data_IF_455135699189
#
_entry.id   IF_455135699189
#
_cell.length_a   1.000
_cell.length_b   1.000
_cell.length_c   1.000
_cell.angle_alpha   90.00
_cell.angle_beta   90.00
_cell.angle_gamma   90.00
#
_symmetry.space_group_name_H-M   'P 1'
#
loop_
_entity.id
_entity.type
_entity.pdbx_description
1 polymer ?
#
# COMPACT_ATOMS: atom_id res chain seq x y z
N UNK A 1 13.31 3.69 -8.20
CA UNK A 1 12.80 3.48 -6.91
C UNK A 1 12.73 2.36 -6.26
N UNK A 2 13.79 2.18 -5.09
CA UNK A 2 13.28 0.65 -4.61
C UNK A 2 11.90 0.73 -3.65
N UNK A 3 11.13 -0.63 -3.50
CA UNK A 3 9.52 -0.55 -3.04
C UNK A 3 10.15 -1.44 -2.61
N UNK A 4 9.25 -1.57 -1.05
CA UNK A 4 9.04 -2.80 -0.30
C UNK A 4 7.29 -2.96 -0.51
N UNK A 5 7.39 -3.97 -0.55
CA UNK A 5 5.46 -4.43 -0.43
C UNK A 5 5.39 -5.78 0.76
N UNK A 6 4.57 -5.22 1.85
CA UNK A 6 4.50 -6.79 2.58
C UNK A 6 2.73 -7.06 2.54
N UNK A 7 2.82 -8.08 2.36
CA UNK A 7 1.74 -9.04 2.39
C UNK A 7 0.98 -9.16 1.02
N UNK A 8 1.63 -10.67 0.29
CA UNK A 8 0.69 -11.04 -0.72
C UNK A 8 -0.59 -11.36 -1.16
N UNK A 9 -1.51 -10.51 -0.69
CA UNK A 9 -2.51 -10.90 -1.35
C UNK A 9 -3.35 -9.76 -2.10
N UNK A 10 -3.88 -9.74 -2.71
CA UNK A 10 -5.02 -9.73 -3.82
C UNK A 10 -4.44 -8.52 -4.27
N UNK A 11 -4.45 -7.19 -3.16
CA UNK A 11 -4.17 -5.92 -3.10
C UNK A 11 -2.43 -6.06 -3.46
N UNK A 12 -1.69 -7.06 -2.23
CA UNK A 12 -0.01 -6.92 -2.77
C UNK A 12 0.26 -7.31 -3.68
N UNK A 13 -0.43 -8.45 -4.15
CA UNK A 13 0.21 -9.08 -5.58
C UNK A 13 0.06 -8.40 -6.69
N UNK A 14 -1.23 -7.65 -7.13
CA UNK A 14 -1.76 -6.56 -7.91
C UNK A 14 -0.65 -5.28 -8.18
N UNK A 15 -0.50 -5.22 -7.00
CA UNK A 15 -0.08 -3.75 -6.82
C UNK A 15 1.86 -4.19 -6.94
N UNK A 16 2.24 -5.33 -6.30
CA UNK A 16 3.64 -5.26 -6.89
C UNK A 16 4.01 -5.83 -8.05
N UNK A 17 3.07 -6.20 -9.11
CA UNK A 17 3.27 -6.43 -10.15
C UNK A 17 3.41 -5.29 -10.84
N UNK A 18 2.07 -4.45 -10.72
CA UNK A 18 2.25 -3.27 -11.43
C UNK A 18 2.89 -1.69 -11.16
N UNK A 19 3.87 -1.91 -9.87
CA UNK A 19 5.44 -1.23 -9.85
C UNK A 19 6.53 -1.93 -10.66
N UNK A 20 6.59 -2.68 -10.54
CA UNK A 20 7.45 -3.75 -11.33
C UNK A 20 7.38 -3.13 -12.66
N UNK A 21 6.70 -3.56 -13.21
CA UNK A 21 5.97 -2.97 -14.66
C UNK A 21 5.83 -1.40 -14.96
N UNK A 22 5.88 -0.61 -14.16
CA UNK A 22 7.04 0.84 -13.92
C UNK A 22 8.30 0.80 -13.93
N UNK A 23 8.20 0.39 -13.84
CA UNK A 23 9.83 -0.16 -13.36
C UNK A 23 10.88 0.71 -12.46
N UNK A 24 10.12 -0.19 -11.29
CA UNK A 24 10.29 0.16 -9.79
C UNK A 24 11.07 -0.58 -9.34
N UNK A 25 12.06 -1.11 -8.49
CA UNK A 25 12.51 -2.49 -8.11
C UNK A 25 12.04 -2.66 -6.94
N UNK A 26 10.74 -3.69 -6.94
CA UNK A 26 10.15 -4.07 -6.13
C UNK A 26 10.95 -5.41 -5.35
N UNK A 27 10.87 -5.58 -3.66
CA UNK A 27 10.76 -6.17 -2.70
C UNK A 27 9.42 -6.91 -2.39
N UNK A 28 9.16 -7.99 -2.42
CA UNK A 28 7.91 -8.25 -2.06
C UNK A 28 8.18 -9.83 -0.78
N UNK A 29 7.43 -9.39 0.63
CA UNK A 29 7.36 -10.07 1.67
C UNK A 29 6.32 -10.79 2.07
N UNK A 30 6.05 -12.03 1.82
CA UNK A 30 5.14 -12.55 2.53
C UNK A 30 5.39 -14.01 3.63
N UNK A 31 4.81 -14.09 4.28
CA UNK A 31 4.92 -15.84 4.97
C UNK A 31 4.48 -16.69 4.83
N UNK A 32 3.90 -16.83 3.67
CA UNK A 32 3.67 -17.98 2.78
C UNK A 32 3.83 -17.96 1.29
N UNK A 33 4.31 -18.90 1.09
CA UNK A 33 5.48 -19.15 0.44
C UNK A 33 4.64 -19.27 -1.09
N UNK A 34 3.42 -19.45 -1.30
CA UNK A 34 2.54 -19.71 -2.30
C UNK A 34 1.93 -18.72 -2.53
N UNK A 35 1.85 -17.50 -1.95
CA UNK A 35 1.75 -16.01 -2.03
C UNK A 35 2.45 -15.95 -3.13
N UNK A 36 3.52 -15.87 -2.27
CA UNK A 36 5.02 -15.03 -3.48
C UNK A 36 4.93 -15.66 -4.41
N UNK A 37 4.97 -17.12 -4.78
CA UNK A 37 4.83 -17.55 -6.39
C UNK A 37 3.76 -17.53 -6.75
N UNK A 38 2.63 -16.89 -6.21
CA UNK A 38 1.39 -15.97 -6.93
C UNK A 38 1.65 -14.85 -8.07
N UNK A 39 2.80 -14.22 -7.64
CA UNK A 39 3.73 -13.14 -8.52
C UNK A 39 3.95 -13.76 -9.48
N UNK A 40 4.38 -15.25 -10.10
CA UNK A 40 4.36 -15.42 -11.30
C UNK A 40 5.75 -15.19 -12.16
N UNK A 41 5.95 -15.59 -12.99
CA UNK A 41 7.53 -15.92 -13.86
C UNK A 41 7.76 -14.62 -14.20
N UNK A 42 6.81 -13.58 -14.60
CA UNK A 42 6.93 -12.14 -15.32
C UNK A 42 7.39 -11.39 -14.18
N UNK A 43 7.55 -11.49 -12.99
CA UNK A 43 7.56 -10.91 -11.52
C UNK A 43 9.12 -10.31 -11.81
N UNK A 44 9.58 -9.18 -12.12
CA UNK A 44 11.05 -8.77 -12.28
C UNK A 44 11.51 -8.61 -10.55
N UNK A 45 10.45 -8.37 -10.11
CA UNK A 45 11.33 -8.29 -8.61
C UNK A 45 11.73 -9.34 -7.46
N UNK A 46 12.38 -9.24 -6.70
CA UNK A 46 12.77 -9.50 -6.13
C UNK A 46 11.78 -10.31 -4.51
N UNK A 47 11.50 -11.40 -4.29
CA UNK A 47 10.71 -11.78 -3.04
C UNK A 47 11.51 -12.41 -1.60
N UNK A 48 11.07 -12.22 -0.91
CA UNK A 48 11.67 -12.64 0.90
C UNK A 48 10.59 -13.43 1.47
N UNK A 49 10.48 -14.22 1.84
CA UNK A 49 9.70 -15.33 2.88
C UNK A 49 10.05 -15.01 4.05
N UNK A 50 8.74 -14.40 4.92
CA UNK A 50 9.10 -14.24 5.98
C UNK A 50 7.49 -13.19 6.83
N UNK A 51 7.80 -13.05 8.04
CA UNK A 51 7.00 -12.14 8.97
C UNK A 51 7.52 -10.65 8.94
N UNK A 52 6.59 -9.87 7.78
CA UNK A 52 6.75 -8.61 7.50
C UNK A 52 7.52 -7.66 8.97
N UNK A 53 7.41 -7.91 9.68
CA UNK A 53 7.83 -7.02 10.71
C UNK A 53 9.07 -7.47 11.57
N UNK A 54 9.55 -8.63 11.04
CA UNK A 54 10.97 -9.38 11.31
C UNK A 54 12.15 -8.63 11.01
N UNK A 55 13.10 -8.16 11.65
CA UNK A 55 14.42 -7.59 11.56
C UNK A 55 14.93 -7.74 10.79
N UNK A 56 15.35 -9.55 10.69
CA UNK A 56 16.21 -9.80 9.41
C UNK A 56 15.55 -10.02 8.12
N UNK A 57 13.88 -10.13 7.98
CA UNK A 57 13.32 -9.93 7.08
C UNK A 57 12.69 -8.66 5.93
N UNK A 58 13.24 -8.02 7.05
CA UNK A 58 12.95 -6.79 6.46
C UNK A 58 14.40 -6.38 5.80
N UNK A 59 15.52 -6.10 6.91
CA UNK A 59 17.03 -6.13 6.13
C UNK A 59 17.58 -6.63 5.19
N UNK A 60 16.88 -8.11 4.86
CA UNK A 60 16.94 -9.25 3.90
C UNK A 60 16.15 -8.52 2.48
N UNK A 61 14.88 -7.77 2.59
CA UNK A 61 14.61 -6.91 1.73
C UNK A 61 14.84 -5.36 1.30
N UNK A 62 15.88 -5.44 2.24
CA UNK A 62 17.11 -4.62 1.56
C UNK A 62 16.12 -2.71 2.10
N UNK A 63 15.31 -2.86 3.48
CA UNK A 63 14.62 -1.74 4.08
C UNK A 63 15.57 -0.73 4.23
N UNK A 64 16.96 -0.54 4.73
CA UNK A 64 17.70 0.71 4.86
C UNK A 64 17.75 1.52 3.52
N UNK A 65 17.75 0.51 2.51
CA UNK A 65 17.65 1.24 0.97
C UNK A 65 16.02 1.70 0.36
N UNK A 66 15.53 1.37 1.18
CA UNK A 66 14.09 1.36 0.89
C UNK A 66 13.44 2.84 0.40
N UNK A 67 12.97 3.13 -0.74
CA UNK A 67 12.37 4.62 -1.16
C UNK A 67 10.74 4.66 -0.60
N UNK A 68 10.21 3.78 -0.41
CA UNK A 68 8.72 3.42 -0.13
C UNK A 68 8.67 1.77 0.99
N UNK A 69 7.70 2.00 1.61
CA UNK A 69 7.17 0.69 2.18
C UNK A 69 5.69 0.57 2.06
N UNK A 70 4.74 -0.51 1.79
CA UNK A 70 3.75 -0.72 1.91
C UNK A 70 3.15 -1.84 2.75
N UNK A 71 2.49 -1.68 3.97
CA UNK A 71 2.02 -2.47 4.10
C UNK A 71 0.44 -2.81 3.93
N UNK A 72 0.14 -4.29 3.60
CA UNK A 72 -1.39 -4.47 3.42
C UNK A 72 -1.42 -6.10 3.23
N UNK A 73 -1.41 -6.43 4.47
CA UNK A 73 -1.36 -7.73 5.11
C UNK A 73 -3.00 -7.57 5.51
N UNK A 74 -3.47 -8.82 5.97
CA UNK A 74 -4.71 -9.12 6.09
C UNK A 74 -4.99 -8.56 7.70
N UNK A 75 -4.13 -8.11 8.30
CA UNK A 75 -4.13 -7.66 9.52
C UNK A 75 -3.58 -5.74 10.24
N UNK A 76 -4.49 -5.17 10.38
CA UNK A 76 -4.04 -3.55 10.46
C UNK A 76 -3.16 -3.85 11.47
N UNK A 77 -3.32 -4.66 12.43
CA UNK A 77 -2.12 -4.61 13.67
C UNK A 77 -0.72 -4.77 13.42
N UNK A 78 -0.65 -6.00 12.38
CA UNK A 78 0.63 -6.12 11.62
C UNK A 78 1.59 -4.90 10.55
N UNK A 79 0.11 -4.35 10.08
CA UNK A 79 1.03 -3.19 8.82
C UNK A 79 0.98 -1.91 9.27
N UNK A 80 0.38 -1.64 10.81
CA UNK A 80 0.81 -0.29 11.65
C UNK A 80 1.79 -0.89 12.33
N UNK A 81 2.77 -2.12 13.05
CA UNK A 81 4.17 -2.16 13.43
C UNK A 81 5.00 -2.78 12.38
N UNK A 82 4.51 -3.01 10.58
CA UNK A 82 5.73 -2.49 9.53
C UNK A 82 5.88 -1.54 9.47
N UNK A 83 4.46 -0.67 9.24
CA UNK A 83 4.70 1.13 8.79
C UNK A 83 5.37 1.46 9.95
N UNK A 84 5.36 1.36 11.66
CA UNK A 84 6.05 2.04 12.28
C UNK A 84 7.46 1.64 12.85
N UNK A 85 7.66 0.05 12.85
CA UNK A 85 9.15 0.16 12.37
C UNK A 85 9.73 0.83 10.91
N UNK A 86 9.38 0.49 9.82
CA UNK A 86 9.73 1.51 8.69
C UNK A 86 9.72 2.61 9.07
N UNK A 87 9.04 3.72 9.11
CA UNK A 87 9.03 4.94 9.45
C UNK A 87 10.14 5.33 10.39
N UNK A 88 9.84 4.75 11.54
CA UNK A 88 10.93 5.06 13.05
C UNK A 88 12.01 4.87 13.20
N UNK A 89 12.29 3.52 13.11
CA UNK A 89 13.60 2.44 12.88
C UNK A 89 14.57 2.84 11.67
N UNK A 90 13.91 2.37 10.83
CA UNK A 90 14.33 2.84 9.53
C UNK A 90 14.91 4.17 8.51
N UNK A 91 13.52 4.74 8.65
CA UNK A 91 13.06 6.25 8.41
C UNK A 91 12.98 6.45 7.16
N UNK A 92 12.29 5.34 6.66
CA UNK A 92 11.70 4.99 5.11
C UNK A 92 11.01 6.11 5.22
N UNK A 93 11.46 7.13 3.42
CA UNK A 93 10.79 7.71 3.60
C UNK A 93 8.80 7.88 3.12
N UNK A 94 8.81 7.20 2.73
CA UNK A 94 6.89 6.79 2.58
C UNK A 94 6.98 5.59 2.85
N UNK A 95 5.91 5.86 3.50
CA UNK A 95 5.68 4.69 4.34
C UNK A 95 4.03 4.53 4.51
N UNK A 96 3.14 3.39 3.68
CA UNK A 96 1.63 3.83 3.24
C UNK A 96 1.03 2.43 4.24
N UNK A 97 0.10 2.21 4.80
CA UNK A 97 -0.46 1.34 5.34
C UNK A 97 -2.07 0.78 5.12
N UNK A 98 -2.31 -0.20 4.48
CA UNK A 98 -3.67 -0.41 4.37
C UNK A 98 -4.05 -0.73 6.03
N UNK A 99 -5.48 -0.12 6.20
CA UNK A 99 -6.20 -0.65 7.63
C UNK A 99 -7.54 -0.85 6.34
N UNK A 100 -8.40 -1.51 7.55
CA UNK A 100 -10.02 -1.67 7.45
C UNK A 100 -10.50 -0.78 8.11
N UNK A 101 -10.12 0.03 9.55
CA UNK A 101 -10.46 0.57 9.93
C UNK A 101 -10.01 1.68 9.88
N UNK A 102 -10.31 3.07 9.98
CA UNK A 102 -9.44 4.38 9.66
C UNK A 102 -9.56 5.32 11.16
N UNK A 103 -10.41 4.73 11.97
CA UNK A 103 -10.70 5.70 13.12
C UNK A 103 -9.28 6.74 13.89
N UNK A 104 -8.13 5.97 14.02
CA UNK A 104 -6.54 6.38 14.28
C UNK A 104 -6.07 7.10 12.76
N UNK A 105 -6.52 7.22 11.87
CA UNK A 105 -5.84 7.85 10.45
C UNK A 105 -4.63 8.96 10.53
N UNK A 106 -5.44 9.70 11.32
CA UNK A 106 -5.15 11.10 11.66
C UNK A 106 -3.39 11.13 12.95
N UNK A 107 -3.86 9.91 13.96
CA UNK A 107 -2.79 9.44 14.62
C UNK A 107 -1.00 9.05 13.81
N UNK A 108 -1.59 8.05 13.01
CA UNK A 108 -0.83 7.74 11.99
C UNK A 108 0.10 8.71 11.03
N UNK A 109 -0.90 9.46 10.53
CA UNK A 109 -0.53 10.89 9.88
C UNK A 109 0.63 11.31 10.72
N UNK A 110 0.34 11.77 11.86
CA UNK A 110 1.43 12.58 12.79
C UNK A 110 2.71 11.93 12.74
N UNK A 111 2.63 10.55 12.69
CA UNK A 111 3.90 9.75 12.71
C UNK A 111 4.21 9.42 11.49
N UNK A 112 3.87 10.48 10.57
CA UNK A 112 4.54 10.25 9.07
C UNK A 112 4.18 9.40 8.08
N UNK A 113 3.80 8.04 8.93
CA UNK A 113 2.60 6.76 7.89
C UNK A 113 1.22 7.11 7.00
N UNK A 114 1.09 7.48 6.00
CA UNK A 114 -0.33 7.47 5.48
C UNK A 114 -0.98 6.32 5.49
N UNK A 115 -2.02 6.03 5.62
CA UNK A 115 -2.90 5.47 5.83
C UNK A 115 -3.87 5.25 4.42
N UNK A 116 -4.69 3.87 4.06
CA UNK A 116 -5.78 3.92 2.92
C UNK A 116 -6.61 3.04 3.15
N UNK A 117 -7.86 2.84 3.43
CA UNK A 117 -8.77 2.17 3.98
C UNK A 117 -9.59 1.75 1.96
N UNK A 118 -9.18 0.32 1.72
CA UNK A 118 -9.97 -0.07 0.61
C UNK A 118 -11.32 -0.15 0.55
N UNK A 119 -12.01 -0.61 1.86
CA UNK A 119 -13.42 -0.60 1.63
C UNK A 119 -14.17 0.74 2.29
N UNK A 120 -13.80 1.85 2.76
CA UNK A 120 -13.81 3.34 2.55
C UNK A 120 -13.75 4.13 1.27
N UNK A 121 -13.09 3.75 0.63
CA UNK A 121 -12.41 4.38 -0.82
C UNK A 121 -13.88 3.59 -1.50
N UNK A 122 -13.95 1.98 -1.77
CA UNK A 122 -15.07 1.42 -2.66
C UNK A 122 -16.20 1.83 -1.90
N UNK A 123 -16.92 1.85 -0.61
CA UNK A 123 -18.25 2.01 -0.51
C UNK A 123 -18.05 3.98 -1.17
N UNK A 124 -17.12 4.93 -0.76
CA UNK A 124 -17.73 6.10 -1.61
C UNK A 124 -17.44 5.88 -2.86
N UNK A 125 -16.95 5.21 -3.98
CA UNK A 125 -17.13 5.25 -5.18
C UNK A 125 -18.76 4.92 -5.78
N UNK A 126 -18.85 3.50 -4.62
CA UNK A 126 -20.65 3.24 -5.04
C UNK A 126 -21.22 4.19 -4.62
N UNK A 127 -21.43 5.09 -3.69
CA UNK A 127 -22.26 6.26 -3.25
C UNK A 127 -22.12 7.36 -4.35
N UNK A 128 -20.83 7.36 -4.98
CA UNK A 128 -20.74 9.16 -6.02
C UNK A 128 -21.03 8.03 -7.27
N UNK A 129 -21.26 7.00 -7.93
CA UNK A 129 -21.50 5.89 -8.78
C UNK A 129 -23.24 5.94 -8.85
N UNK A 130 -23.73 6.05 -7.57
CA UNK A 130 -25.62 5.92 -7.58
C UNK A 130 -26.21 7.64 -7.53
N UNK A 131 -25.59 8.39 -7.14
CA UNK A 131 -25.42 9.40 -6.79
C UNK A 131 -25.84 10.33 -8.09
N UNK A 132 -24.45 10.76 -9.03
CA UNK A 132 -24.10 10.78 -9.83
C UNK A 132 -24.10 9.99 -11.39
N UNK A 133 -25.36 10.01 -12.25
CA UNK A 133 -24.94 8.83 -13.16
C UNK A 133 -24.35 9.96 -14.60
N UNK A 134 -23.90 10.94 -14.43
CA UNK A 134 -23.45 11.28 -15.49
C UNK A 134 -22.11 12.39 -15.43
N UNK A 135 -21.23 11.64 -14.59
CA UNK A 135 -19.70 12.64 -14.23
C UNK A 135 -18.59 11.75 -14.95
N UNK A 136 -18.16 11.61 -16.14
CA UNK A 136 -16.73 11.73 -16.54
C UNK A 136 -15.54 12.12 -16.21
N UNK A 137 -14.41 11.85 -15.09
CA UNK A 137 -13.62 12.37 -14.84
C UNK A 137 -13.63 12.96 -13.58
N UNK A 138 -13.94 12.49 -12.57
CA UNK A 138 -13.42 12.63 -11.10
C UNK A 138 -12.38 12.89 -10.98
N UNK A 139 -11.31 14.14 -10.49
CA UNK A 139 -10.08 14.42 -10.02
C UNK A 139 -10.23 14.80 -8.52
N UNK A 140 -9.67 13.89 -7.87
CA UNK A 140 -9.21 14.53 -6.38
C UNK A 140 -8.14 14.96 -6.23
N UNK A 141 -8.33 15.95 -5.30
CA UNK A 141 -7.15 17.04 -4.93
C UNK A 141 -6.61 17.03 -3.76
N UNK A 142 -5.24 16.70 -3.19
CA UNK A 142 -5.20 16.96 -2.07
C UNK A 142 -5.32 15.52 -0.90
N UNK A 143 -6.40 15.79 0.02
CA UNK A 143 -6.51 14.48 1.05
C UNK A 143 -7.92 13.92 0.74
N UNK A 144 -8.41 14.60 -0.65
CA UNK A 144 -10.33 14.28 -0.67
C UNK A 144 -11.27 15.63 -0.78
N UNK A 145 -10.69 16.36 0.20
CA UNK A 145 -11.64 17.81 0.02
C UNK A 145 -12.09 18.18 -0.68
N UNK A 146 -11.05 18.45 -1.85
CA UNK A 146 -11.72 19.26 -3.13
C UNK A 146 -12.12 18.12 -4.37
N UNK A 147 -12.75 18.27 -5.07
CA UNK A 147 -12.99 17.11 -6.55
C UNK A 147 -13.39 18.18 -7.42
N UNK A 148 -12.65 17.97 -8.60
CA UNK A 148 -12.75 18.93 -9.78
C UNK A 148 -14.15 17.72 -10.59
N UNK A 149 -15.04 18.43 -10.94
CA UNK A 149 -16.14 17.44 -11.45
C UNK A 149 -16.51 18.08 -13.05
N UNK A 150 -15.97 17.17 -13.78
CA UNK A 150 -16.63 17.58 -15.14
C UNK A 150 -18.42 17.57 -15.49
N UNK A 151 -18.77 18.14 -15.45
CA UNK A 151 -20.35 18.37 -15.85
C UNK A 151 -20.50 19.02 -17.62
N UNK A 152 -21.09 18.07 -18.31
CA UNK A 152 -21.27 18.65 -19.68
C UNK A 152 -22.67 19.32 -19.65
N UNK A 153 -23.11 20.42 -19.68
CA UNK A 153 -23.99 21.07 -19.84
C UNK A 153 -25.08 21.17 -20.89
#
# INVERSE_FOLDING_TARGET
MNVIVVGMGRMGVSLARKLDRQGYSVCAIDQDPERLESLGESFGGSTVEGVGFDRAVLEAAGIDRASAVIACTSSDETNIVVARISRQTYRVPRVIARLYEISNAETYRRLGIQSISTTDWGVRRVCELLTFNELDDVVELGSGDVRLVRADV
#
